data_IF_947079328198
#
_entry.id   IF_947079328198
#
_cell.length_a   1.000
_cell.length_b   1.000
_cell.length_c   1.000
_cell.angle_alpha   90.00
_cell.angle_beta   90.00
_cell.angle_gamma   90.00
#
_symmetry.space_group_name_H-M   'P 1'
#
loop_
_entity.id
_entity.type
_entity.pdbx_description
1 polymer ?
#
# COMPACT_ATOMS: atom_id res chain seq x y z
N UNK A 1 37.01 -12.56 18.80
CA UNK A 1 35.80 -11.52 18.24
C UNK A 1 35.30 -12.47 17.15
N UNK A 2 34.52 -13.33 16.94
CA UNK A 2 34.79 -14.37 15.75
C UNK A 2 33.54 -14.18 15.08
N UNK A 3 33.71 -14.11 13.39
CA UNK A 3 32.76 -13.22 12.52
C UNK A 3 31.39 -14.35 12.69
N UNK A 4 30.35 -13.70 13.00
CA UNK A 4 29.19 -14.01 12.39
C UNK A 4 29.07 -13.32 10.65
N UNK A 5 29.82 -14.47 10.10
CA UNK A 5 29.94 -14.17 8.36
C UNK A 5 29.56 -15.62 8.07
N UNK A 6 27.87 -16.10 8.20
CA UNK A 6 27.37 -16.71 7.72
C UNK A 6 25.88 -16.50 7.24
N UNK A 7 26.29 -15.54 5.72
CA UNK A 7 25.03 -15.12 4.87
C UNK A 7 23.65 -16.24 4.93
N UNK A 8 22.78 -15.91 5.43
CA UNK A 8 21.75 -17.15 5.69
C UNK A 8 21.29 -17.15 3.75
N UNK A 9 22.05 -18.31 3.12
CA UNK A 9 22.00 -18.66 2.26
C UNK A 9 20.79 -18.96 1.93
N UNK A 10 20.06 -18.64 1.13
CA UNK A 10 18.90 -18.80 0.32
C UNK A 10 18.75 -20.38 0.45
N UNK A 11 18.00 -21.28 1.20
CA UNK A 11 18.00 -22.37 1.58
C UNK A 11 17.21 -23.19 0.21
N UNK A 12 17.92 -24.22 -0.22
CA UNK A 12 17.35 -24.09 -1.46
C UNK A 12 16.01 -24.53 -2.01
N UNK A 13 15.47 -23.70 -2.53
CA UNK A 13 14.64 -23.60 -3.22
C UNK A 13 13.97 -24.55 -4.45
N UNK A 14 12.81 -25.52 -3.17
CA UNK A 14 12.01 -26.47 -3.96
C UNK A 14 10.95 -25.85 -4.88
N UNK A 15 10.36 -24.99 -3.86
CA UNK A 15 9.24 -24.10 -4.78
C UNK A 15 9.74 -22.38 -5.03
N UNK A 16 9.33 -21.52 -5.56
CA UNK A 16 9.13 -20.08 -5.32
C UNK A 16 7.92 -20.25 -4.74
N UNK A 17 6.91 -19.64 -3.48
CA UNK A 17 5.61 -19.54 -3.64
C UNK A 17 5.02 -18.00 -3.46
N UNK A 18 5.79 -17.30 -3.91
CA UNK A 18 5.77 -15.45 -4.13
C UNK A 18 4.24 -15.09 -4.44
N UNK A 19 4.11 -15.75 -5.66
CA UNK A 19 2.80 -15.51 -6.34
C UNK A 19 1.66 -16.21 -5.91
N UNK A 20 1.99 -17.55 -5.63
CA UNK A 20 0.65 -18.09 -4.66
C UNK A 20 0.48 -17.53 -3.29
N UNK A 21 1.27 -17.03 -3.15
CA UNK A 21 0.85 -16.16 -1.55
C UNK A 21 0.32 -14.63 -1.88
N UNK A 22 0.80 -13.96 -2.88
CA UNK A 22 0.05 -12.90 -3.65
C UNK A 22 -1.42 -13.22 -4.15
N UNK A 23 -1.40 -14.35 -5.02
CA UNK A 23 -3.00 -14.33 -5.11
C UNK A 23 -4.08 -15.41 -3.89
N UNK A 24 -3.47 -15.69 -3.16
CA UNK A 24 -4.27 -16.20 -1.90
C UNK A 24 -4.47 -14.91 -0.73
N UNK A 25 -3.53 -13.54 -0.41
CA UNK A 25 -3.95 -13.00 0.68
C UNK A 25 -4.82 -11.85 -0.82
N UNK A 26 -4.84 -11.71 -2.25
CA UNK A 26 -5.47 -11.28 -3.03
C UNK A 26 -6.80 -11.64 -2.94
N UNK A 27 -6.85 -12.64 -3.08
CA UNK A 27 -8.32 -13.83 -3.14
C UNK A 27 -9.08 -13.24 -1.38
N UNK A 28 -8.16 -13.58 -0.68
CA UNK A 28 -8.91 -13.36 0.90
C UNK A 28 -9.30 -12.21 1.05
N UNK A 29 -8.67 -11.32 0.60
CA UNK A 29 -9.12 -9.92 0.88
C UNK A 29 -10.10 -9.57 0.02
N UNK A 30 -10.15 -10.17 -1.33
CA UNK A 30 -11.70 -10.06 -2.06
C UNK A 30 -12.50 -10.85 -1.59
N UNK A 31 -12.66 -11.84 -0.85
CA UNK A 31 -13.75 -12.47 -0.59
C UNK A 31 -14.44 -11.42 0.90
N UNK A 32 -13.34 -11.18 1.71
CA UNK A 32 -13.55 -10.29 2.93
C UNK A 32 -14.66 -8.77 2.28
N UNK A 33 -13.90 -8.06 1.62
CA UNK A 33 -14.22 -6.71 0.81
C UNK A 33 -15.78 -7.31 0.25
N UNK A 34 -15.66 -7.98 -0.97
CA UNK A 34 -16.32 -8.06 -1.84
C UNK A 34 -17.76 -7.97 -1.77
N UNK A 35 -18.40 -8.97 -0.47
CA UNK A 35 -19.99 -8.41 -0.04
C UNK A 35 -20.43 -7.68 0.53
N UNK A 36 -19.73 -6.58 0.77
CA UNK A 36 -19.73 -5.06 1.35
C UNK A 36 -19.78 -4.48 0.45
N UNK A 37 -18.95 -4.26 -0.88
CA UNK A 37 -18.41 -3.62 -2.07
C UNK A 37 -20.18 -4.06 -2.56
N UNK A 38 -20.56 -5.26 -2.48
CA UNK A 38 -21.38 -5.29 -3.68
C UNK A 38 -23.04 -4.93 -2.92
N UNK A 39 -22.92 -5.23 -1.48
CA UNK A 39 -24.42 -4.24 -0.91
C UNK A 39 -24.16 -2.93 -0.79
N UNK A 40 -23.54 -1.92 -0.96
CA UNK A 40 -23.37 -1.05 -0.92
C UNK A 40 -23.28 -0.23 -2.44
N UNK A 41 -23.97 -1.23 -4.05
CA UNK A 41 -23.62 -0.39 -4.84
C UNK A 41 -22.21 0.00 -5.67
N UNK A 42 -21.54 -0.91 -5.45
CA UNK A 42 -19.55 -0.54 -5.70
C UNK A 42 -19.24 0.20 -4.96
N UNK A 43 -19.58 0.89 -3.76
CA UNK A 43 -18.96 1.99 -2.77
C UNK A 43 -18.38 1.14 -1.52
N UNK A 44 -17.30 1.42 -0.98
CA UNK A 44 -16.93 0.49 0.53
C UNK A 44 -17.12 1.71 1.69
N UNK A 45 -18.28 1.58 1.96
CA UNK A 45 -18.49 2.20 3.41
C UNK A 45 -17.73 2.18 4.74
N UNK A 46 -16.82 2.11 5.36
CA UNK A 46 -16.33 1.92 6.58
C UNK A 46 -16.68 3.05 8.32
N UNK A 47 -15.91 3.17 8.75
CA UNK A 47 -16.35 4.51 9.75
C UNK A 47 -15.12 5.31 9.43
N UNK A 48 -15.58 6.65 9.68
CA UNK A 48 -14.90 7.77 10.32
C UNK A 48 -14.01 8.21 8.87
N UNK A 49 -12.66 8.47 9.61
CA UNK A 49 -11.78 9.05 8.47
C UNK A 49 -11.72 8.13 6.99
N UNK A 50 -12.05 7.16 7.16
CA UNK A 50 -11.89 6.39 5.47
C UNK A 50 -12.87 6.65 4.67
N UNK A 51 -14.61 6.91 5.38
CA UNK A 51 -15.28 8.09 4.38
C UNK A 51 -15.05 9.58 4.11
N UNK A 52 -15.02 10.27 5.04
CA UNK A 52 -14.76 11.07 5.36
C UNK A 52 -13.48 12.07 4.84
N UNK A 53 -12.25 11.55 5.10
CA UNK A 53 -11.02 12.44 4.06
C UNK A 53 -10.66 11.12 2.93
N UNK A 54 -10.66 10.12 3.68
CA UNK A 54 -9.57 8.81 2.29
C UNK A 54 -10.60 9.11 1.06
N UNK A 55 -11.69 8.81 1.10
CA UNK A 55 -12.53 8.45 -0.35
C UNK A 55 -12.18 10.23 -0.71
N UNK A 56 -12.67 10.91 -0.24
CA UNK A 56 -12.56 12.66 -0.22
C UNK A 56 -11.44 12.90 -1.05
N UNK A 57 -9.87 12.52 -0.21
CA UNK A 57 -8.57 12.93 -0.55
C UNK A 57 -8.57 12.59 -1.98
N UNK A 58 -8.74 11.29 -2.42
CA UNK A 58 -8.09 10.42 -3.08
C UNK A 58 -8.62 10.77 -4.86
N UNK A 59 -10.34 11.37 -4.48
CA UNK A 59 -11.40 12.27 -5.68
C UNK A 59 -10.82 13.37 -5.92
N UNK A 60 -10.63 14.03 -4.70
CA UNK A 60 -9.95 16.04 -4.78
C UNK A 60 -8.65 15.39 -5.29
N UNK A 61 -7.50 15.05 -4.91
CA UNK A 61 -6.38 15.31 -5.66
C UNK A 61 -6.23 14.38 -7.03
N UNK A 62 -7.12 13.54 -6.97
CA UNK A 62 -6.70 13.23 -8.78
C UNK A 62 -7.42 14.25 -9.36
N UNK A 63 -8.66 14.95 -9.28
CA UNK A 63 -8.82 16.15 -10.02
C UNK A 63 -7.84 17.06 -9.82
N UNK A 64 -7.11 17.33 -9.22
CA UNK A 64 -6.56 18.30 -9.23
C UNK A 64 -5.25 18.30 -9.74
N UNK A 65 -4.43 16.87 -9.49
CA UNK A 65 -3.22 16.78 -10.47
C UNK A 65 -3.54 16.86 -11.82
N UNK A 66 -4.66 16.19 -12.24
CA UNK A 66 -5.38 16.32 -13.89
C UNK A 66 -5.95 17.70 -14.22
N UNK A 67 -5.46 18.65 -13.57
CA UNK A 67 -6.40 20.05 -13.73
C UNK A 67 -7.64 20.31 -13.70
N UNK A 68 -8.33 19.09 -12.95
CA UNK A 68 -9.83 19.48 -13.33
C UNK A 68 -10.50 20.07 -11.82
N UNK A 69 -11.10 20.79 -12.43
CA UNK A 69 -11.75 21.28 -11.05
C UNK A 69 -11.31 22.53 -10.05
N UNK A 70 -10.25 23.39 -11.38
CA UNK A 70 -10.05 24.79 -10.53
C UNK A 70 -11.24 25.64 -11.14
N UNK A 71 -11.83 26.78 -10.82
CA UNK A 71 -12.43 27.83 -10.83
C UNK A 71 -11.69 28.67 -12.18
N UNK A 72 -12.05 29.10 -13.35
CA UNK A 72 -11.31 29.53 -14.53
C UNK A 72 -10.49 30.65 -13.64
N UNK A 73 -9.34 30.88 -14.03
CA UNK A 73 -8.61 32.16 -13.53
C UNK A 73 -7.26 31.67 -12.44
N UNK A 74 -7.78 30.46 -12.22
CA UNK A 74 -6.36 29.90 -11.25
C UNK A 74 -5.23 28.59 -11.88
N UNK A 75 -5.16 28.24 -13.08
CA UNK A 75 -4.13 27.89 -13.85
C UNK A 75 -2.91 28.03 -13.55
N UNK A 76 -3.06 29.05 -13.24
CA UNK A 76 -0.98 29.69 -12.65
C UNK A 76 -0.64 28.92 -11.60
N UNK A 77 -1.42 28.31 -10.58
CA UNK A 77 -1.21 27.69 -9.29
C UNK A 77 -1.10 26.06 -9.75
N UNK A 78 -0.63 25.62 -10.69
CA UNK A 78 -0.69 24.56 -10.65
C UNK A 78 0.12 23.57 -9.89
N UNK A 79 -0.41 22.68 -9.01
CA UNK A 79 0.53 21.64 -7.90
C UNK A 79 0.97 21.63 -6.94
N UNK A 80 1.05 22.99 -6.33
CA UNK A 80 1.39 23.19 -5.32
C UNK A 80 0.93 24.07 -4.11
N UNK A 81 -0.64 24.70 -4.70
CA UNK A 81 -1.26 25.53 -3.59
C UNK A 81 -2.99 25.70 -3.69
N UNK A 82 -3.82 25.16 -2.78
CA UNK A 82 -5.11 25.00 -3.34
C UNK A 82 -5.79 25.80 -1.95
N UNK A 83 -6.66 26.78 -2.97
CA UNK A 83 -7.85 27.53 -1.75
C UNK A 83 -8.68 26.95 -1.19
N UNK A 84 -8.85 25.61 -1.70
CA UNK A 84 -9.98 24.63 -1.12
C UNK A 84 -9.73 23.79 -0.07
N UNK A 85 -8.06 23.82 0.06
CA UNK A 85 -7.41 22.89 1.32
C UNK A 85 -6.96 24.16 2.39
N UNK A 86 -8.11 23.82 4.02
CA UNK A 86 -7.46 24.64 4.75
C UNK A 86 -7.43 25.59 5.17
N UNK A 87 -8.39 26.67 3.93
CA UNK A 87 -8.41 28.05 3.28
C UNK A 87 -7.23 28.56 2.87
N UNK A 88 -6.95 27.54 2.36
CA UNK A 88 -5.60 27.92 1.67
C UNK A 88 -4.02 27.17 2.00
N UNK A 89 -3.72 26.01 1.53
CA UNK A 89 -2.70 25.71 1.88
C UNK A 89 -1.85 25.11 0.93
N UNK A 90 -0.82 24.83 0.67
CA UNK A 90 0.16 23.91 -0.16
C UNK A 90 -0.47 22.48 0.03
N UNK A 91 -0.48 21.67 -1.51
CA UNK A 91 -0.80 20.51 -1.25
C UNK A 91 -0.09 19.97 -0.52
N UNK A 92 1.08 19.74 -0.80
CA UNK A 92 2.41 18.84 -0.28
C UNK A 92 2.78 18.84 1.27
N UNK A 93 1.85 19.87 2.03
CA UNK A 93 1.87 19.49 3.80
C UNK A 93 0.45 18.96 4.10
N UNK A 94 -0.52 19.57 3.06
CA UNK A 94 -2.00 18.64 3.13
C UNK A 94 -1.73 17.09 2.99
N UNK A 95 -1.04 16.82 1.80
CA UNK A 95 -1.21 15.99 1.24
C UNK A 95 -0.17 15.13 1.18
N UNK A 96 0.90 15.20 1.92
CA UNK A 96 2.07 14.59 1.42
C UNK A 96 1.83 12.78 2.55
N UNK A 97 1.69 12.89 3.18
CA UNK A 97 1.35 11.82 4.58
C UNK A 97 0.35 10.94 4.11
N UNK A 98 -1.17 11.62 3.56
CA UNK A 98 -2.35 10.69 3.22
C UNK A 98 -1.84 10.04 1.63
N UNK A 99 -1.31 10.84 0.84
CA UNK A 99 -1.69 10.61 -0.96
C UNK A 99 0.29 10.48 -1.73
N UNK A 100 0.80 11.37 -1.17
CA UNK A 100 1.54 11.70 -2.23
C UNK A 100 2.94 10.77 -1.86
N UNK A 101 3.56 9.91 -0.60
CA UNK A 101 3.79 8.99 -0.56
C UNK A 101 3.71 7.61 -0.99
N UNK A 102 2.43 7.56 -1.15
CA UNK A 102 1.44 6.35 -1.26
C UNK A 102 1.74 5.70 -3.09
N UNK A 103 2.04 4.68 -3.41
CA UNK A 103 2.15 4.22 -4.38
C UNK A 103 1.13 3.68 -4.99
N UNK A 104 0.30 3.57 -4.41
CA UNK A 104 -1.14 3.06 -5.06
C UNK A 104 -1.76 4.31 -5.01
N UNK A 105 -2.07 5.63 -4.61
CA UNK A 105 -2.71 6.87 -4.81
C UNK A 105 -1.99 7.09 -6.25
N UNK A 106 -0.64 6.92 -6.34
CA UNK A 106 0.12 7.11 -8.05
C UNK A 106 -0.80 6.60 -8.88
N UNK A 107 -1.34 5.11 -8.17
CA UNK A 107 -1.86 4.33 -9.41
C UNK A 107 -2.91 4.61 -9.89
N UNK A 108 -4.23 5.03 -8.66
CA UNK A 108 -5.11 5.61 -9.01
C UNK A 108 -5.35 6.43 -9.32
N UNK A 109 -4.44 7.46 -10.03
CA UNK A 109 -4.52 8.50 -11.23
C UNK A 109 -4.23 7.74 -12.70
N UNK A 110 -4.15 6.87 -12.81
CA UNK A 110 -5.14 6.16 -14.25
C UNK A 110 -6.23 6.16 -14.43
N UNK A 111 -6.95 6.28 -13.49
CA UNK A 111 -8.46 6.23 -13.56
C UNK A 111 -9.14 7.70 -13.09
N UNK A 112 -10.21 7.90 -14.01
CA UNK A 112 -10.97 9.21 -14.11
C UNK A 112 -11.43 9.19 -12.54
N UNK A 113 -11.46 10.46 -12.29
CA UNK A 113 -12.14 11.49 -10.81
C UNK A 113 -13.35 10.75 -10.17
N UNK A 114 -13.90 10.17 -11.21
CA UNK A 114 -15.51 10.18 -10.75
C UNK A 114 -15.09 7.87 -10.37
N UNK A 115 -14.39 7.71 -10.82
CA UNK A 115 -13.89 5.93 -10.26
C UNK A 115 -13.59 6.15 -9.00
N UNK A 116 -13.14 7.24 -8.62
CA UNK A 116 -11.95 6.98 -7.13
C UNK A 116 -12.77 6.20 -6.50
N UNK A 117 -14.20 6.53 -6.00
CA UNK A 117 -14.89 6.02 -4.72
C UNK A 117 -15.18 4.45 -5.15
N UNK A 118 -15.22 4.20 -6.37
CA UNK A 118 -14.95 2.38 -6.82
C UNK A 118 -14.23 1.82 -6.24
N UNK A 119 -12.43 2.17 -6.63
CA UNK A 119 -11.82 1.96 -6.51
C UNK A 119 -11.13 1.76 -5.09
N UNK A 120 -12.12 2.05 -4.21
CA UNK A 120 -10.99 1.85 -3.02
C UNK A 120 -11.31 0.54 -2.48
N UNK A 121 -11.79 -0.05 -2.93
CA UNK A 121 -11.91 -1.52 -2.67
C UNK A 121 -10.93 -2.74 -3.40
N UNK A 122 -10.97 -2.24 -4.84
CA UNK A 122 -9.32 -2.79 -5.57
C UNK A 122 -8.05 -2.52 -4.68
N UNK A 123 -8.06 -1.02 -4.47
CA UNK A 123 -7.05 -0.86 -3.96
C UNK A 123 -6.43 -1.47 -2.86
N UNK A 124 -7.71 -1.61 -1.90
CA UNK A 124 -7.55 -2.25 -0.95
C UNK A 124 -6.77 -3.84 -0.56
N UNK A 125 -7.69 -4.43 -1.80
CA UNK A 125 -7.06 -5.38 -2.14
C UNK A 125 -5.46 -5.32 -2.83
N UNK A 126 -5.29 -4.75 -3.62
CA UNK A 126 -3.62 -4.65 -3.92
C UNK A 126 -3.00 -4.72 -2.89
N UNK A 127 -3.05 -3.91 -2.07
CA UNK A 127 -2.71 -3.57 -0.44
C UNK A 127 -2.15 -4.82 0.10
N UNK A 128 -3.15 -5.19 0.29
CA UNK A 128 -3.01 -6.79 1.13
C UNK A 128 -1.98 -7.53 0.48
N UNK A 129 -2.34 -7.93 -1.11
CA UNK A 129 -1.74 -8.78 -2.22
C UNK A 129 -0.37 -8.50 -1.91
N UNK A 130 0.27 -7.24 -1.82
CA UNK A 130 1.37 -6.88 -1.50
C UNK A 130 2.06 -6.88 -0.69
N UNK A 131 1.41 -6.57 0.63
CA UNK A 131 1.64 -6.77 1.87
C UNK A 131 1.67 -8.44 2.03
N UNK A 132 1.19 -8.97 1.37
CA UNK A 132 1.50 -10.76 1.67
C UNK A 132 2.61 -11.07 1.13
N UNK A 133 2.86 -10.59 -0.28
CA UNK A 133 3.96 -10.56 -1.17
C UNK A 133 5.49 -10.43 -0.38
N UNK A 134 5.39 -8.95 0.33
CA UNK A 134 6.67 -8.87 0.88
C UNK A 134 7.04 -9.40 2.01
N UNK A 135 6.02 -9.57 3.07
CA UNK A 135 6.43 -10.70 4.09
C UNK A 135 6.53 -12.05 3.80
N UNK A 136 6.44 -12.42 2.59
CA UNK A 136 6.78 -13.45 2.07
C UNK A 136 7.81 -13.57 1.80
N UNK A 137 8.73 -12.46 0.90
CA UNK A 137 9.82 -12.45 0.39
C UNK A 137 10.78 -11.98 1.98
N UNK A 138 10.59 -11.62 2.58
CA UNK A 138 11.21 -11.66 3.80
C UNK A 138 11.50 -12.61 4.32
N UNK A 139 10.16 -13.74 5.22
CA UNK A 139 10.25 -14.94 5.99
C UNK A 139 11.01 -15.89 5.34
N UNK A 140 10.84 -15.83 4.12
CA UNK A 140 11.69 -17.25 3.27
C UNK A 140 13.19 -17.04 3.66
N UNK A 141 13.73 -15.90 4.16
CA UNK A 141 15.46 -15.83 4.29
C UNK A 141 15.50 -17.15 5.54
N UNK A 142 14.49 -16.79 6.57
CA UNK A 142 14.49 -17.38 7.70
C UNK A 142 13.93 -18.74 8.09
N UNK A 143 12.45 -18.90 7.12
CA UNK A 143 11.65 -19.82 7.42
C UNK A 143 12.02 -21.28 6.60
N UNK A 144 12.20 -22.02 6.69
CA UNK A 144 13.13 -23.19 5.65
C UNK A 144 11.84 -23.94 5.24
N UNK A 145 11.00 -23.82 5.58
CA UNK A 145 9.72 -24.68 4.34
C UNK A 145 8.61 -23.37 3.82
N UNK A 146 8.13 -23.32 2.89
CA UNK A 146 7.76 -22.66 2.05
C UNK A 146 6.58 -21.97 2.62
N UNK A 147 5.52 -23.47 3.25
CA UNK A 147 4.54 -23.53 3.67
C UNK A 147 4.14 -22.30 4.65
N UNK A 148 5.22 -22.34 5.20
CA UNK A 148 4.79 -21.64 6.73
C UNK A 148 5.75 -20.32 6.10
N UNK A 149 6.20 -20.32 5.60
CA UNK A 149 6.41 -18.84 5.23
C UNK A 149 4.87 -17.91 4.32
N UNK A 150 4.59 -18.91 3.45
CA UNK A 150 3.15 -18.41 3.20
C UNK A 150 1.63 -17.92 3.91
N UNK A 151 1.89 -19.07 5.47
CA UNK A 151 1.06 -19.08 6.00
C UNK A 151 1.35 -17.47 7.42
N UNK A 152 2.78 -17.91 7.27
CA UNK A 152 3.24 -16.03 8.17
C UNK A 152 2.88 -14.59 7.44
N UNK A 153 2.89 -15.16 6.11
CA UNK A 153 2.69 -14.09 5.46
C UNK A 153 1.38 -13.50 5.77
N UNK A 154 0.52 -14.15 5.62
CA UNK A 154 -0.62 -14.55 5.34
C UNK A 154 -1.12 -13.51 6.66
N UNK A 155 -0.40 -14.20 7.72
CA UNK A 155 -0.67 -13.98 9.32
C UNK A 155 -0.43 -12.59 9.62
N UNK A 156 0.34 -11.99 8.88
CA UNK A 156 1.17 -10.52 9.28
C UNK A 156 -0.15 -9.73 7.87
N UNK A 157 -0.24 -10.07 6.62
CA UNK A 157 -1.13 -9.04 5.84
C UNK A 157 -2.56 -9.26 6.42
N UNK A 158 -2.97 -9.95 7.42
CA UNK A 158 -4.29 -9.96 7.69
C UNK A 158 -4.29 -9.90 9.55
N UNK A 159 -3.18 -9.28 10.22
CA UNK A 159 -2.98 -9.05 10.95
C UNK A 159 -4.15 -7.89 11.54
N UNK A 160 -4.45 -8.00 12.75
CA UNK A 160 -5.83 -7.33 13.57
C UNK A 160 -5.41 -5.90 13.95
N UNK A 161 -3.88 -5.60 13.56
CA UNK A 161 -3.35 -3.81 13.69
C UNK A 161 -3.73 -3.88 12.39
N UNK A 162 -3.31 -4.45 11.21
CA UNK A 162 -3.95 -4.15 9.79
C UNK A 162 -5.39 -3.60 9.68
N UNK A 163 -6.46 -4.62 9.49
CA UNK A 163 -7.85 -5.23 9.86
C UNK A 163 -8.27 -3.75 10.09
N UNK A 164 -7.82 -3.50 11.82
CA UNK A 164 -8.56 -2.39 12.35
C UNK A 164 -7.84 -0.95 11.45
N UNK A 165 -6.89 -0.73 11.17
CA UNK A 165 -6.08 0.53 10.47
C UNK A 165 -6.83 0.41 9.33
N UNK A 166 -7.71 0.05 8.36
CA UNK A 166 -8.52 0.34 7.37
C UNK A 166 -9.09 1.31 7.88
N UNK A 167 -9.34 2.04 8.80
CA UNK A 167 -10.39 3.17 8.88
C UNK A 167 -9.13 4.34 8.41
N UNK A 168 -7.45 4.53 8.80
CA UNK A 168 -6.33 5.43 8.25
C UNK A 168 -5.89 4.67 6.99
N UNK A 169 -6.45 4.35 5.75
CA UNK A 169 -6.47 3.52 4.76
C UNK A 169 -4.69 3.65 4.61
N UNK A 170 -4.06 5.46 4.52
CA UNK A 170 -2.47 5.42 4.28
C UNK A 170 -1.68 4.61 5.43
N UNK A 171 -2.23 3.99 6.68
CA UNK A 171 -1.34 2.95 7.52
C UNK A 171 -1.15 1.62 6.84
N UNK A 172 -1.94 1.74 5.60
CA UNK A 172 -1.95 -0.47 5.25
C UNK A 172 -0.80 0.26 3.70
N UNK A 173 -0.16 1.52 3.56
CA UNK A 173 0.56 1.79 2.71
C UNK A 173 2.10 1.37 3.02
N UNK A 174 2.03 1.16 4.98
CA UNK A 174 3.27 1.00 5.41
C UNK A 174 3.09 -0.62 5.96
N UNK A 175 2.08 -0.73 5.95
CA UNK A 175 1.54 -2.53 6.38
C UNK A 175 1.88 -3.16 5.13
N UNK A 176 1.78 -2.39 4.01
CA UNK A 176 2.05 -3.39 2.38
C UNK A 176 3.84 -3.29 2.13
N UNK A 177 4.54 -2.13 2.66
CA UNK A 177 5.52 -1.80 1.80
C UNK A 177 6.77 -1.97 3.20
N UNK A 178 6.50 -2.19 4.22
CA UNK A 178 7.49 -2.64 5.01
C UNK A 178 8.43 -4.02 5.12
N UNK A 179 7.56 -4.80 4.78
CA UNK A 179 8.57 -5.65 4.57
C UNK A 179 9.48 -5.81 3.27
N UNK A 180 9.49 -4.93 2.39
CA UNK A 180 10.20 -5.22 1.24
C UNK A 180 11.40 -4.34 1.77
N UNK A 181 11.03 -3.31 2.47
CA UNK A 181 12.40 -2.11 3.13
C UNK A 181 12.94 -3.18 4.29
N UNK A 182 12.23 -4.40 5.10
CA UNK A 182 13.21 -5.12 5.86
C UNK A 182 14.27 -5.66 4.83
N UNK A 183 13.47 -6.39 3.97
CA UNK A 183 14.20 -7.40 2.82
C UNK A 183 15.59 -6.73 2.06
N UNK A 184 15.40 -5.33 1.88
CA UNK A 184 16.18 -4.14 1.53
C UNK A 184 17.38 -4.33 2.30
N UNK A 185 17.26 -3.92 4.12
CA UNK A 185 17.50 -3.74 4.58
C UNK A 185 18.66 -4.88 5.01
N UNK A 186 17.85 -6.13 5.14
CA UNK A 186 18.57 -7.53 4.88
C UNK A 186 19.89 -7.27 3.82
N UNK A 187 19.48 -6.93 2.87
CA UNK A 187 20.25 -7.49 1.35
C UNK A 187 21.48 -6.51 1.46
N UNK A 188 20.97 -5.22 2.34
CA UNK A 188 22.52 -3.83 2.58
C UNK A 188 23.67 -4.29 3.68
N UNK A 189 22.67 -4.82 4.59
CA UNK A 189 23.55 -4.89 5.91
C UNK A 189 24.26 -6.58 5.81
N UNK A 190 23.56 -7.39 5.69
CA UNK A 190 23.65 -8.94 5.99
C UNK A 190 24.70 -9.47 4.27
N UNK A 191 23.95 -9.21 3.25
CA UNK A 191 24.21 -9.59 2.37
C UNK A 191 25.75 -8.35 1.53
N UNK A 192 25.65 -7.52 1.88
CA UNK A 192 26.57 -5.97 1.72
C UNK A 192 25.75 -5.74 -0.21
N UNK A 193 24.89 -5.85 -0.26
CA UNK A 193 24.48 -5.49 -1.60
C UNK A 193 23.70 -4.02 -1.27
N UNK A 194 24.89 -3.28 -2.38
CA UNK A 194 24.82 -2.15 -2.35
C UNK A 194 23.40 -1.50 -3.12
N UNK A 195 23.23 -0.18 -3.05
CA UNK A 195 22.17 0.23 -3.83
C UNK A 195 20.59 0.22 -4.09
N UNK A 196 20.79 -1.17 -3.22
CA UNK A 196 18.87 -1.83 -2.23
C UNK A 196 18.22 -0.82 -1.81
N UNK A 197 18.84 -0.62 -0.59
CA UNK A 197 18.15 -0.04 0.83
C UNK A 197 17.81 1.33 0.35
N UNK A 198 18.52 2.14 -0.21
CA UNK A 198 18.14 3.88 -0.71
C UNK A 198 16.56 4.16 -1.31
N UNK A 199 15.85 3.21 -2.01
CA UNK A 199 15.29 3.07 -3.13
C UNK A 199 13.63 2.67 -1.93
N UNK A 200 14.08 2.65 -0.70
CA UNK A 200 13.19 1.89 0.39
C UNK A 200 12.40 2.74 1.09
#
# INVERSE_FOLDING_TARGET
>A
MTAFHSSPRMLGQKQDKFWLTVGLCALTAALIFLPFYLLDGGFFHYAGDFNSQQISFYRYMNGFLKGAGYPAGYEGVKNTFSWATDLGSGTMNAYSFYLYGSPFFWFSLLFPQNWLPYLMVPLLVLKFAVAGGGAYLYLRRYVKDPNFAVLGAALYAFSGWGLYNIFFNHFLDVVALFPYMLAALDDAVIDDKKGVFPFW
#
